data_IF_267163661462
#
_entry.id   IF_267163661462
#
_cell.length_a   1.000
_cell.length_b   1.000
_cell.length_c   1.000
_cell.angle_alpha   90.00
_cell.angle_beta   90.00
_cell.angle_gamma   90.00
#
_symmetry.space_group_name_H-M   'P 1'
#
loop_
_entity.id
_entity.type
_entity.pdbx_description
1 polymer ?
#
# COMPACT_ATOMS: atom_id res chain seq x y z
N UNK A 1 28.39 24.86 -34.65
CA UNK A 1 28.35 25.26 -33.26
C UNK A 1 28.10 23.77 -33.25
N UNK A 2 29.12 23.76 -32.14
CA UNK A 2 29.10 22.27 -30.76
C UNK A 2 28.07 22.76 -29.86
N UNK A 3 27.42 21.78 -29.75
CA UNK A 3 26.42 22.02 -28.16
C UNK A 3 27.78 21.85 -27.22
N UNK A 4 26.90 22.97 -26.28
CA UNK A 4 27.72 23.15 -24.99
C UNK A 4 27.47 22.10 -23.86
N UNK A 5 28.35 21.25 -23.43
CA UNK A 5 27.87 20.42 -22.55
C UNK A 5 26.73 20.30 -21.30
N UNK A 6 25.42 19.70 -21.51
CA UNK A 6 24.94 20.30 -20.45
C UNK A 6 25.45 20.00 -18.95
N UNK A 7 25.47 20.46 -18.10
CA UNK A 7 25.98 20.46 -16.61
C UNK A 7 25.15 19.65 -16.27
N UNK A 8 25.75 18.38 -15.72
CA UNK A 8 25.33 17.70 -14.81
C UNK A 8 24.55 18.08 -13.44
N UNK A 9 23.94 17.37 -13.08
CA UNK A 9 23.08 17.39 -11.48
C UNK A 9 23.68 17.80 -10.54
N UNK A 10 23.59 18.71 -10.05
CA UNK A 10 24.11 18.61 -8.27
C UNK A 10 23.42 18.06 -7.06
N UNK A 11 24.38 17.06 -6.95
CA UNK A 11 23.58 16.11 -5.55
C UNK A 11 24.17 16.77 -4.50
N UNK A 12 23.28 16.86 -3.50
CA UNK A 12 23.66 17.29 -2.13
C UNK A 12 23.14 16.32 -1.35
N UNK A 13 23.95 15.91 -0.33
CA UNK A 13 23.67 14.87 1.26
C UNK A 13 23.49 15.85 2.33
N UNK A 14 22.04 15.80 2.87
CA UNK A 14 21.33 16.24 4.26
C UNK A 14 22.76 15.77 5.34
N UNK A 15 23.58 16.62 5.94
CA UNK A 15 24.29 16.29 6.81
C UNK A 15 23.47 16.70 8.37
N UNK A 16 22.74 17.35 8.82
CA UNK A 16 22.31 17.86 9.73
C UNK A 16 21.16 17.02 10.70
N UNK A 17 21.01 17.08 11.76
CA UNK A 17 19.51 15.47 12.13
C UNK A 17 18.22 17.10 12.30
N UNK A 18 17.50 16.48 11.32
CA UNK A 18 16.27 17.14 10.86
C UNK A 18 16.07 18.58 10.43
N UNK A 19 17.05 18.99 9.13
CA UNK A 19 16.94 19.97 8.29
C UNK A 19 15.65 20.46 7.69
N UNK A 20 15.46 22.05 8.13
CA UNK A 20 14.32 22.71 7.80
C UNK A 20 14.43 23.02 6.07
N UNK A 21 13.67 22.67 5.42
CA UNK A 21 12.77 23.06 4.11
C UNK A 21 12.46 24.76 4.64
N UNK A 22 13.19 25.32 3.70
CA UNK A 22 12.16 26.56 4.15
C UNK A 22 11.37 27.46 2.92
N UNK A 23 10.46 28.34 2.96
CA UNK A 23 9.65 28.44 1.64
C UNK A 23 10.65 29.39 1.21
N UNK A 24 11.94 30.00 1.38
CA UNK A 24 12.64 31.26 0.83
C UNK A 24 13.89 31.11 1.56
N UNK A 25 15.13 31.62 0.44
CA UNK A 25 16.78 31.51 1.35
C UNK A 25 16.97 32.19 2.22
N UNK A 26 16.63 32.63 3.62
CA UNK A 26 16.19 33.02 5.14
C UNK A 26 16.32 31.97 6.22
N UNK A 27 16.93 32.05 6.78
CA UNK A 27 16.68 31.78 8.33
C UNK A 27 15.56 32.15 9.32
N UNK A 28 14.97 33.42 8.68
CA UNK A 28 13.71 33.76 9.39
C UNK A 28 12.37 33.33 8.30
N UNK A 29 12.28 32.62 7.60
CA UNK A 29 11.61 32.06 6.52
C UNK A 29 10.57 30.96 7.35
N UNK A 30 9.62 31.05 6.33
CA UNK A 30 8.92 29.82 7.20
C UNK A 30 9.06 28.32 6.71
N UNK A 31 9.19 27.03 7.56
CA UNK A 31 9.52 26.21 7.43
C UNK A 31 8.39 25.30 6.54
N UNK A 32 8.40 24.94 5.49
CA UNK A 32 7.87 24.22 4.88
C UNK A 32 7.95 22.40 5.47
N UNK A 33 8.65 22.40 5.02
CA UNK A 33 8.75 20.86 6.18
C UNK A 33 10.16 20.88 6.29
N UNK A 34 10.58 19.42 7.02
CA UNK A 34 11.81 18.98 8.10
C UNK A 34 12.42 17.65 6.94
N UNK A 35 13.78 17.85 6.38
CA UNK A 35 13.86 16.82 6.29
C UNK A 35 15.13 16.21 7.04
N UNK A 36 15.08 14.82 6.87
CA UNK A 36 16.01 13.66 7.98
C UNK A 36 17.69 13.68 7.25
N UNK A 37 18.47 13.51 8.19
CA UNK A 37 20.08 13.67 7.72
C UNK A 37 20.30 11.88 6.92
N UNK A 38 21.43 12.53 5.90
CA UNK A 38 21.48 11.47 4.86
C UNK A 38 20.38 11.45 4.07
N UNK A 39 19.52 12.00 3.45
CA UNK A 39 18.63 12.30 2.40
C UNK A 39 19.87 13.25 1.28
N UNK A 40 19.30 12.79 -0.16
CA UNK A 40 19.74 13.24 -1.11
C UNK A 40 19.29 13.70 -1.93
N UNK A 41 19.52 15.12 -2.42
CA UNK A 41 18.44 15.85 -3.18
C UNK A 41 19.26 16.66 -4.48
N UNK A 42 18.84 16.58 -5.63
CA UNK A 42 18.92 17.29 -6.45
C UNK A 42 18.73 18.90 -6.25
N UNK A 43 20.21 19.55 -6.69
CA UNK A 43 20.01 20.92 -6.40
C UNK A 43 19.32 21.53 -7.66
N UNK A 44 18.33 22.07 -7.82
CA UNK A 44 17.48 22.86 -8.85
C UNK A 44 18.28 24.14 -8.93
N UNK A 45 18.65 24.70 -8.14
CA UNK A 45 19.19 26.36 -8.14
C UNK A 45 20.17 26.27 -6.89
N UNK A 46 21.41 27.12 -6.80
CA UNK A 46 22.05 27.67 -5.89
C UNK A 46 21.14 29.50 -5.90
N UNK A 47 21.37 29.55 -4.53
CA UNK A 47 21.06 31.09 -4.43
C UNK A 47 22.11 31.56 -3.07
N UNK A 48 22.57 33.10 -2.97
CA UNK A 48 23.15 33.76 -2.48
C UNK A 48 22.26 34.49 -1.64
N UNK A 49 21.77 34.86 -0.86
CA UNK A 49 21.08 35.67 -0.09
C UNK A 49 21.95 36.80 0.60
N UNK A 50 21.10 38.12 0.67
CA UNK A 50 21.65 39.44 1.08
C UNK A 50 22.61 39.25 2.37
N UNK A 51 22.44 38.24 3.47
CA UNK A 51 23.41 38.15 3.94
C UNK A 51 24.72 37.48 3.65
N UNK A 52 24.89 36.94 2.51
CA UNK A 52 26.38 36.45 2.09
C UNK A 52 26.08 34.84 2.38
N UNK A 53 25.08 34.46 2.63
CA UNK A 53 24.58 32.80 3.06
C UNK A 53 24.64 32.12 1.44
N UNK A 54 24.77 31.27 1.60
CA UNK A 54 24.67 30.51 0.48
C UNK A 54 23.39 29.33 0.69
N UNK A 55 22.37 29.15 -0.52
CA UNK A 55 21.26 28.31 -0.58
C UNK A 55 21.06 27.37 -1.09
N UNK A 56 20.82 25.88 -0.95
CA UNK A 56 20.25 25.28 -2.33
C UNK A 56 18.51 25.04 -2.40
N UNK A 57 18.32 25.44 -3.45
CA UNK A 57 16.81 25.41 -3.77
C UNK A 57 16.86 23.49 -4.56
N UNK A 58 15.83 22.72 -3.38
CA UNK A 58 15.80 21.54 -3.87
C UNK A 58 13.83 20.99 -3.52
N UNK A 59 13.66 20.15 -4.19
CA UNK A 59 12.51 19.79 -3.59
C UNK A 59 12.61 18.34 -3.10
N UNK A 60 11.42 17.91 -2.33
CA UNK A 60 11.42 16.98 -1.07
C UNK A 60 10.29 16.55 -0.77
N UNK A 61 9.69 15.39 -1.15
CA UNK A 61 8.62 14.87 -1.05
C UNK A 61 7.21 15.69 -1.52
N UNK A 62 7.61 16.10 -3.17
CA UNK A 62 6.56 16.96 -4.16
C UNK A 62 6.67 18.36 -3.10
N UNK A 63 7.58 18.79 -2.20
CA UNK A 63 7.70 20.37 -1.59
C UNK A 63 9.12 21.02 -2.26
N UNK A 64 9.02 22.13 -2.89
CA UNK A 64 9.99 22.39 -3.04
C UNK A 64 10.51 24.17 -2.06
N UNK A 65 11.76 24.30 -2.08
CA UNK A 65 12.03 25.11 -0.71
C UNK A 65 13.45 25.07 -0.84
N UNK A 66 13.85 26.04 0.43
CA UNK A 66 15.56 26.04 0.21
C UNK A 66 16.40 25.74 1.75
N UNK A 67 17.40 24.88 1.47
CA UNK A 67 17.90 24.57 2.87
C UNK A 67 19.95 25.42 2.52
N UNK A 68 20.40 25.55 3.79
CA UNK A 68 21.28 26.16 4.30
C UNK A 68 22.42 25.20 3.84
N UNK A 69 23.58 25.76 2.69
CA UNK A 69 24.82 24.82 2.22
C UNK A 69 25.25 24.31 3.00
N UNK A 70 25.46 24.72 4.40
CA UNK A 70 26.35 24.01 5.31
C UNK A 70 25.70 22.63 5.95
N UNK A 71 24.16 22.70 6.04
CA UNK A 71 23.28 21.52 6.08
C UNK A 71 23.41 20.36 5.48
N UNK A 72 24.57 20.50 4.02
CA UNK A 72 23.88 19.74 2.85
C UNK A 72 25.85 19.79 2.61
N UNK A 73 26.07 18.18 2.03
CA UNK A 73 27.69 17.82 1.64
C UNK A 73 26.98 18.11 0.06
N UNK A 74 27.70 18.77 -0.48
CA UNK A 74 27.94 18.14 -2.19
C UNK A 74 28.49 17.00 -2.31
N UNK A 75 27.84 15.70 -3.27
CA UNK A 75 28.19 14.67 -3.11
C UNK A 75 28.84 14.18 -4.73
N UNK A 76 30.08 14.32 -5.16
CA UNK A 76 30.50 14.55 -6.21
C UNK A 76 30.23 12.72 -6.98
N UNK A 77 29.00 13.05 -8.10
CA UNK A 77 29.32 11.55 -8.42
C UNK A 77 30.26 10.93 -9.48
N UNK A 78 31.13 11.73 -9.23
CA UNK A 78 32.36 11.45 -10.25
C UNK A 78 33.97 10.86 -9.38
N UNK A 79 33.73 10.02 -8.02
CA UNK A 79 34.59 9.94 -7.34
C UNK A 79 35.02 8.15 -7.58
N UNK A 80 35.49 7.48 -8.50
CA UNK A 80 35.78 6.34 -8.62
C UNK A 80 37.01 6.30 -8.37
N UNK A 81 37.14 5.60 -7.00
CA UNK A 81 38.33 5.53 -5.92
C UNK A 81 38.98 4.21 -6.59
N UNK A 82 40.35 3.66 -6.62
CA UNK A 82 40.89 3.09 -7.48
C UNK A 82 40.58 1.68 -6.60
N UNK A 83 40.96 0.64 -6.82
CA UNK A 83 40.57 -0.83 -6.60
C UNK A 83 41.55 -1.48 -5.58
N UNK A 84 40.96 -2.22 -4.55
CA UNK A 84 41.68 -2.46 -3.32
C UNK A 84 40.03 -3.22 -3.13
N UNK A 85 40.67 -4.83 -2.90
CA UNK A 85 39.22 -5.99 -2.33
C UNK A 85 38.17 -6.10 -3.07
N UNK A 86 38.28 -6.83 -3.91
CA UNK A 86 36.83 -7.29 -5.02
C UNK A 86 35.99 -7.93 -4.02
N UNK A 87 34.79 -7.52 -3.09
CA UNK A 87 34.10 -8.30 -2.27
C UNK A 87 32.99 -7.94 -3.38
N UNK A 88 32.65 -8.35 -4.20
CA UNK A 88 31.13 -8.43 -5.78
C UNK A 88 30.45 -8.45 -4.53
N UNK A 89 29.97 -7.10 -4.44
CA UNK A 89 28.62 -6.63 -4.34
C UNK A 89 27.64 -6.89 -5.42
N UNK A 90 27.05 -8.06 -4.96
CA UNK A 90 25.77 -8.45 -5.76
C UNK A 90 24.80 -7.26 -5.75
N UNK A 91 24.72 -7.18 -7.15
CA UNK A 91 23.90 -5.32 -7.46
C UNK A 91 22.23 -5.63 -7.01
N UNK A 92 22.41 -4.84 -6.11
CA UNK A 92 21.23 -4.71 -5.27
C UNK A 92 19.87 -4.56 -6.65
N UNK A 93 19.22 -5.03 -6.32
CA UNK A 93 17.88 -5.55 -7.05
C UNK A 93 16.86 -4.30 -7.24
N UNK A 94 17.27 -4.36 -8.84
CA UNK A 94 16.18 -2.99 -9.04
C UNK A 94 14.80 -2.88 -8.87
N UNK A 95 14.37 -2.56 -8.08
CA UNK A 95 12.80 -2.99 -7.00
C UNK A 95 11.93 -2.04 -8.11
N UNK A 96 11.41 -3.25 -9.29
CA UNK A 96 10.41 -2.81 -10.17
C UNK A 96 8.54 -2.68 -9.55
N UNK A 97 8.14 -2.09 -9.95
CA UNK A 97 6.47 -1.62 -9.34
C UNK A 97 5.92 -1.53 -10.52
N UNK A 98 4.86 -1.84 -10.14
CA UNK A 98 3.70 -1.79 -11.34
C UNK A 98 1.79 -1.19 -10.31
N UNK A 99 1.55 -0.09 -10.96
CA UNK A 99 0.35 0.48 -10.23
C UNK A 99 -0.53 0.45 -11.08
N UNK A 100 -1.88 -0.29 -10.63
CA UNK A 100 -3.16 -0.11 -10.94
C UNK A 100 -4.01 0.59 -9.89
N UNK A 101 -4.62 1.72 -10.60
CA UNK A 101 -5.70 3.08 -10.16
C UNK A 101 -7.41 2.92 -11.11
N UNK A 102 -7.88 3.05 -9.96
CA UNK A 102 -9.44 2.99 -10.46
C UNK A 102 -10.14 3.93 -9.23
N UNK A 103 -11.57 4.22 -9.46
CA UNK A 103 -12.24 5.27 -8.87
C UNK A 103 -12.41 4.45 -7.12
N UNK A 104 -12.54 3.11 -7.20
CA UNK A 104 -12.95 1.53 -6.15
C UNK A 104 -11.39 1.57 -5.33
N UNK A 105 -10.52 1.01 -6.43
CA UNK A 105 -9.03 0.49 -5.44
C UNK A 105 -8.00 1.25 -6.30
N UNK A 106 -7.10 1.37 -5.65
CA UNK A 106 -5.48 1.03 -5.96
C UNK A 106 -4.67 0.00 -5.71
N UNK A 107 -4.08 -0.49 -6.54
CA UNK A 107 -3.49 -2.01 -6.08
C UNK A 107 -1.59 -1.81 -6.43
N UNK A 108 -0.99 -1.58 -5.55
CA UNK A 108 0.31 -1.73 -6.07
C UNK A 108 1.29 -2.68 -5.87
N UNK A 109 1.89 -3.60 -7.27
CA UNK A 109 2.97 -5.07 -6.52
C UNK A 109 4.42 -4.22 -7.04
N UNK A 110 4.97 -4.94 -6.30
CA UNK A 110 6.54 -4.51 -5.59
C UNK A 110 7.37 -5.76 -6.18
N UNK A 111 7.59 -5.78 -7.29
CA UNK A 111 8.98 -6.89 -7.32
C UNK A 111 10.46 -6.83 -6.84
N UNK A 112 10.72 -7.94 -6.35
CA UNK A 112 12.24 -7.96 -6.11
C UNK A 112 13.23 -8.11 -6.55
N UNK A 113 13.18 -8.47 -7.74
CA UNK A 113 13.47 -8.90 -9.30
C UNK A 113 13.08 -8.51 -10.36
N UNK A 114 13.20 -7.52 -10.90
CA UNK A 114 12.92 -6.87 -12.52
C UNK A 114 12.75 -7.75 -13.39
N UNK A 115 13.28 -8.72 -13.63
CA UNK A 115 13.28 -10.74 -14.29
C UNK A 115 12.45 -11.52 -13.99
N UNK A 116 11.92 -11.04 -13.18
CA UNK A 116 10.66 -12.10 -12.44
C UNK A 116 9.09 -12.00 -13.16
N UNK A 117 8.87 -10.56 -14.53
CA UNK A 117 8.02 -10.57 -15.22
C UNK A 117 8.53 -9.64 -16.60
N UNK A 118 7.92 -9.94 -17.81
CA UNK A 118 8.66 -9.75 -18.85
C UNK A 118 8.40 -8.50 -18.83
N UNK A 119 9.24 -7.31 -18.98
CA UNK A 119 9.04 -5.82 -19.53
C UNK A 119 7.63 -4.71 -20.17
N UNK A 120 6.91 -5.78 -21.06
CA UNK A 120 5.73 -5.23 -21.23
C UNK A 120 4.29 -6.07 -20.59
N UNK A 121 5.15 -6.60 -19.55
CA UNK A 121 3.32 -6.72 -18.45
C UNK A 121 2.85 -5.79 -18.04
N UNK A 122 1.33 -6.19 -18.23
CA UNK A 122 0.41 -5.12 -17.57
C UNK A 122 -0.23 -5.45 -16.24
N UNK A 123 -0.43 -5.24 -15.35
CA UNK A 123 -0.85 -4.90 -14.51
C UNK A 123 -2.49 -5.06 -14.56
N UNK A 124 -3.58 -6.17 -14.04
CA UNK A 124 -4.88 -5.94 -14.56
C UNK A 124 -5.79 -6.68 -12.66
N UNK A 125 -6.68 -5.22 -12.92
CA UNK A 125 -7.49 -5.84 -11.55
C UNK A 125 -8.69 -5.48 -12.12
N UNK A 126 -9.66 -6.61 -11.55
CA UNK A 126 -11.11 -6.21 -12.07
C UNK A 126 -12.01 -6.82 -10.51
N UNK A 127 -12.94 -6.00 -10.18
CA UNK A 127 -13.71 -6.52 -9.28
C UNK A 127 -14.86 -8.11 -9.71
N UNK A 128 -14.47 -8.92 -9.19
CA UNK A 128 -15.41 -10.17 -9.38
C UNK A 128 -16.08 -10.77 -7.92
N UNK A 129 -17.25 -11.37 -8.44
CA UNK A 129 -18.33 -11.81 -7.60
C UNK A 129 -17.82 -12.78 -6.95
N UNK A 130 -17.68 -13.19 -5.54
CA UNK A 130 -17.60 -15.00 -4.88
C UNK A 130 -18.54 -15.82 -5.45
N UNK A 131 -18.37 -16.64 -5.12
CA UNK A 131 -19.03 -17.44 -5.28
C UNK A 131 -19.89 -18.38 -3.85
N UNK A 132 -20.82 -18.80 -3.88
CA UNK A 132 -21.32 -19.08 -2.56
C UNK A 132 -20.66 -19.77 -1.57
N UNK A 133 -19.87 -20.74 -2.19
CA UNK A 133 -19.06 -21.50 -1.09
C UNK A 133 -17.93 -21.03 -0.75
N UNK A 134 -16.84 -20.10 -1.27
CA UNK A 134 -16.43 -19.33 -1.13
C UNK A 134 -16.57 -18.18 -0.19
N UNK A 135 -17.84 -17.47 -0.15
CA UNK A 135 -18.35 -16.64 0.90
C UNK A 135 -18.54 -17.52 2.25
N UNK A 136 -18.91 -18.26 1.87
CA UNK A 136 -19.14 -18.89 3.37
C UNK A 136 -18.48 -19.67 4.21
N UNK A 137 -16.79 -20.37 2.91
CA UNK A 137 -16.15 -20.47 3.82
C UNK A 137 -15.21 -19.65 4.64
N UNK A 138 -14.88 -18.30 4.14
CA UNK A 138 -14.52 -16.94 4.92
C UNK A 138 -15.19 -16.84 5.73
N UNK A 139 -16.34 -17.23 5.68
CA UNK A 139 -17.53 -16.93 6.66
C UNK A 139 -17.28 -17.26 8.11
N UNK A 140 -17.56 -18.79 7.71
CA UNK A 140 -16.94 -19.92 8.59
C UNK A 140 -15.53 -19.50 9.64
N UNK A 141 -14.45 -19.18 8.65
CA UNK A 141 -13.19 -18.74 9.32
C UNK A 141 -13.48 -18.11 10.20
N UNK A 142 -13.89 -16.66 9.95
CA UNK A 142 -14.11 -15.21 10.78
C UNK A 142 -15.02 -15.52 11.81
N UNK A 143 -15.69 -16.68 12.13
CA UNK A 143 -16.75 -17.15 12.77
C UNK A 143 -15.62 -17.57 14.12
N UNK A 144 -14.96 -18.42 13.38
CA UNK A 144 -14.02 -19.35 14.34
C UNK A 144 -12.98 -18.74 14.90
N UNK A 145 -12.44 -17.47 14.35
CA UNK A 145 -12.20 -16.40 15.00
C UNK A 145 -11.94 -15.65 15.59
N UNK A 146 -13.55 -15.73 15.80
CA UNK A 146 -14.49 -14.67 16.54
C UNK A 146 -14.53 -13.03 15.93
N UNK A 147 -14.16 -13.04 14.48
CA UNK A 147 -14.46 -11.95 13.98
C UNK A 147 -15.38 -11.54 13.34
N UNK A 148 -16.13 -10.39 13.23
CA UNK A 148 -17.16 -10.00 12.51
C UNK A 148 -16.95 -9.08 11.43
N UNK A 149 -17.32 -9.59 10.02
CA UNK A 149 -17.16 -9.10 8.78
C UNK A 149 -18.17 -7.92 8.53
N UNK A 150 -17.63 -6.76 8.34
CA UNK A 150 -18.16 -5.53 8.05
C UNK A 150 -18.87 -5.43 6.32
N UNK A 151 -17.28 -6.12 5.70
CA UNK A 151 -17.69 -5.83 4.06
C UNK A 151 -16.63 -7.27 3.54
N UNK A 152 -16.70 -7.67 2.09
CA UNK A 152 -16.37 -8.02 1.57
C UNK A 152 -15.60 -7.14 0.26
N UNK A 153 -14.40 -7.42 -0.17
CA UNK A 153 -14.36 -6.90 -1.24
C UNK A 153 -13.46 -7.91 -2.06
N UNK A 154 -13.78 -8.26 -3.05
CA UNK A 154 -13.01 -9.57 -4.32
C UNK A 154 -12.41 -8.65 -5.54
N UNK A 155 -11.37 -9.21 -5.99
CA UNK A 155 -10.82 -8.50 -7.25
C UNK A 155 -9.91 -9.71 -7.84
N UNK A 156 -9.91 -10.26 -9.12
CA UNK A 156 -8.95 -10.77 -10.07
C UNK A 156 -7.43 -10.00 -10.28
N UNK A 157 -6.54 -10.25 -9.89
CA UNK A 157 -5.22 -9.85 -9.52
C UNK A 157 -4.78 -9.96 -10.85
N UNK A 158 -4.05 -9.80 -11.70
CA UNK A 158 -3.26 -10.58 -12.87
C UNK A 158 -2.36 -9.87 -13.98
N UNK A 159 -1.51 -9.72 -14.00
CA UNK A 159 -0.32 -9.62 -14.94
C UNK A 159 -0.90 -10.26 -16.70
N UNK A 160 -0.61 -9.50 -17.08
CA UNK A 160 -1.21 -9.72 -18.87
C UNK A 160 0.22 -9.21 -19.51
N UNK A 161 0.49 -10.35 -20.41
CA UNK A 161 1.58 -9.69 -21.57
C UNK A 161 0.63 -10.22 -22.63
N UNK A 162 0.32 -9.12 -24.26
CA UNK A 162 -0.17 -9.62 -25.18
C UNK A 162 -1.24 -9.93 -24.93
N UNK A 163 -1.96 -10.02 -23.71
CA UNK A 163 -3.67 -10.69 -23.51
C UNK A 163 -3.45 -11.91 -22.71
N UNK A 164 -2.28 -12.38 -22.78
CA UNK A 164 -1.79 -13.66 -22.14
C UNK A 164 -1.86 -13.52 -20.75
N UNK A 165 -1.92 -14.65 -19.89
CA UNK A 165 -1.76 -14.19 -17.86
C UNK A 165 -0.49 -14.53 -18.29
N UNK A 166 0.20 -14.48 -17.42
CA UNK A 166 1.70 -14.61 -16.62
C UNK A 166 1.71 -14.54 -15.41
N UNK A 167 2.53 -14.99 -14.72
CA UNK A 167 2.52 -15.30 -13.06
C UNK A 167 4.18 -15.04 -12.78
N UNK A 168 4.80 -14.11 -11.81
CA UNK A 168 5.59 -13.78 -11.32
C UNK A 168 6.68 -15.24 -11.41
N UNK A 169 8.09 -15.03 -11.38
CA UNK A 169 8.94 -16.21 -10.84
C UNK A 169 9.09 -16.44 -8.90
N UNK A 170 8.86 -15.32 -8.17
CA UNK A 170 9.52 -15.06 -7.14
C UNK A 170 7.75 -14.57 -6.21
N UNK A 171 8.11 -14.78 -5.28
CA UNK A 171 6.72 -13.94 -3.87
C UNK A 171 7.57 -12.38 -4.25
N UNK A 172 6.21 -11.92 -4.48
CA UNK A 172 5.77 -10.13 -4.60
C UNK A 172 5.65 -9.66 -3.31
N UNK A 173 5.37 -8.33 -3.53
CA UNK A 173 4.58 -7.72 -2.19
C UNK A 173 3.41 -7.18 -2.99
N UNK A 174 2.12 -7.10 -2.94
CA UNK A 174 1.08 -6.40 -2.83
C UNK A 174 0.72 -5.33 -2.08
N UNK A 175 0.13 -4.35 -2.62
CA UNK A 175 -0.37 -3.18 -1.37
C UNK A 175 -2.10 -2.97 -2.13
N UNK A 176 -3.04 -3.01 -1.55
CA UNK A 176 -4.09 -2.73 -2.25
C UNK A 176 -4.87 -1.31 -0.90
N UNK A 177 -5.10 -0.56 -1.69
CA UNK A 177 -5.83 0.83 -0.92
C UNK A 177 -7.54 0.67 -1.62
N UNK A 178 -8.11 1.02 -0.46
CA UNK A 178 -9.86 0.66 -1.44
C UNK A 178 -9.96 2.24 -1.23
N UNK A 179 -10.40 2.63 -2.24
CA UNK A 179 -10.83 4.16 -2.24
C UNK A 179 -12.50 4.18 -1.76
N UNK A 180 -12.70 3.60 -0.42
CA UNK A 180 -14.15 3.62 -0.06
C UNK A 180 -13.94 4.95 1.01
N UNK A 181 -15.30 5.80 1.06
CA UNK A 181 -14.60 6.65 2.17
C UNK A 181 -14.44 6.13 4.07
N UNK A 182 -14.16 5.07 4.34
CA UNK A 182 -14.30 4.35 5.26
C UNK A 182 -12.94 3.71 5.16
N UNK A 183 -11.83 4.11 6.00
CA UNK A 183 -10.52 3.19 6.05
C UNK A 183 -10.82 2.06 6.95
N UNK A 184 -9.89 1.28 6.24
CA UNK A 184 -9.65 0.10 6.63
C UNK A 184 -8.72 0.29 7.79
N UNK A 185 -9.06 -0.83 9.01
CA UNK A 185 -8.21 -0.93 9.98
C UNK A 185 -8.09 -2.13 10.65
N UNK A 186 -8.75 -3.14 10.24
CA UNK A 186 -8.29 -4.52 11.00
C UNK A 186 -8.90 -5.46 9.34
N UNK A 187 -7.97 -6.01 8.56
CA UNK A 187 -8.29 -6.93 7.34
C UNK A 187 -7.63 -8.29 7.21
N UNK A 188 -8.33 -9.17 6.89
CA UNK A 188 -7.74 -10.62 6.76
C UNK A 188 -7.92 -10.49 4.49
N UNK A 189 -6.96 -10.79 4.53
CA UNK A 189 -7.10 -11.26 3.06
C UNK A 189 -7.01 -12.68 2.72
N UNK A 190 -7.74 -13.34 1.65
CA UNK A 190 -7.48 -14.38 1.08
C UNK A 190 -7.63 -14.80 -0.22
N UNK A 191 -6.58 -15.95 -0.94
CA UNK A 191 -6.54 -15.96 -2.02
C UNK A 191 -7.73 -17.48 -2.21
N UNK A 192 -8.61 -17.09 -3.79
CA UNK A 192 -8.78 -17.81 -3.61
C UNK A 192 -8.53 -18.31 -4.82
N UNK A 193 -9.10 -20.03 -5.34
CA UNK A 193 -8.62 -20.89 -6.36
C UNK A 193 -9.84 -20.80 -7.19
N UNK A 194 -9.61 -21.48 -8.23
CA UNK A 194 -10.15 -22.52 -9.32
C UNK A 194 -11.84 -22.87 -8.55
N UNK A 195 -11.04 -24.00 -7.38
CA UNK A 195 -11.92 -24.80 -7.18
C UNK A 195 -12.36 -24.49 -5.88
N UNK A 196 -12.24 -23.24 -5.43
CA UNK A 196 -12.90 -22.74 -4.57
C UNK A 196 -12.12 -22.57 -2.96
N UNK A 197 -11.05 -23.13 -3.31
CA UNK A 197 -10.34 -23.36 -1.80
C UNK A 197 -9.74 -21.84 -1.63
N UNK A 198 -9.80 -21.92 -0.05
CA UNK A 198 -9.31 -20.42 0.40
C UNK A 198 -8.11 -20.83 0.97
N UNK A 199 -6.96 -19.74 0.83
CA UNK A 199 -5.72 -19.72 1.56
C UNK A 199 -5.48 -18.37 2.14
N UNK A 200 -5.28 -18.30 3.60
CA UNK A 200 -5.07 -17.30 4.29
C UNK A 200 -4.03 -16.49 3.89
N UNK A 201 -3.15 -15.12 3.39
CA UNK A 201 -1.99 -14.42 3.00
C UNK A 201 -1.64 -14.06 4.00
N UNK A 202 -2.29 -14.10 5.21
CA UNK A 202 -1.32 -13.39 6.43
C UNK A 202 -1.34 -11.68 6.20
N UNK A 203 -2.08 -11.23 5.60
CA UNK A 203 -2.25 -9.81 5.46
C UNK A 203 -2.11 -8.73 6.71
N UNK A 204 -1.89 -7.85 6.23
CA UNK A 204 -1.53 -6.68 7.66
C UNK A 204 -2.24 -5.39 6.94
N UNK A 205 -2.69 -4.49 8.28
CA UNK A 205 -3.40 -3.33 7.29
C UNK A 205 -2.30 -1.94 7.94
N UNK A 206 -1.44 -0.86 6.81
CA UNK A 206 -0.58 -0.40 7.59
C UNK A 206 -1.34 1.03 8.19
N UNK A 207 -0.47 1.82 8.58
CA UNK A 207 -1.17 2.98 9.35
C UNK A 207 -2.18 4.18 8.57
N UNK A 208 -2.04 3.52 7.23
CA UNK A 208 -2.23 4.36 6.11
C UNK A 208 -3.96 3.59 5.66
N UNK A 209 -4.04 2.72 6.06
CA UNK A 209 -5.12 1.82 5.39
C UNK A 209 -4.88 0.92 4.36
N UNK A 210 -3.83 0.42 3.95
CA UNK A 210 -3.31 -0.40 2.88
C UNK A 210 -3.31 -1.50 3.46
N UNK A 211 -3.92 -2.08 2.35
CA UNK A 211 -3.86 -3.54 2.93
C UNK A 211 -2.76 -4.29 2.31
N UNK A 212 -1.55 -5.04 2.93
CA UNK A 212 -0.14 -5.67 2.14
C UNK A 212 -0.37 -7.07 2.52
N UNK A 213 0.03 -7.97 1.28
CA UNK A 213 0.54 -9.20 1.80
C UNK A 213 1.50 -9.53 0.46
N UNK A 214 1.70 -10.81 0.83
CA UNK A 214 2.57 -11.16 -0.10
C UNK A 214 2.19 -12.64 -1.00
N UNK A 215 2.90 -12.95 -2.05
CA UNK A 215 2.03 -13.80 -2.91
C UNK A 215 3.17 -14.31 -3.95
N UNK A 216 3.31 -15.27 -4.56
CA UNK A 216 3.61 -15.66 -5.97
C UNK A 216 2.73 -15.97 -6.71
N UNK A 217 1.70 -16.32 -6.96
CA UNK A 217 0.88 -15.90 -7.88
C UNK A 217 -0.04 -15.67 -7.74
N UNK A 218 -0.85 -14.75 -8.72
CA UNK A 218 -1.83 -14.39 -9.21
C UNK A 218 -3.02 -14.80 -9.63
N UNK A 219 -4.32 -14.33 -9.00
CA UNK A 219 -6.02 -14.60 -9.54
C UNK A 219 -6.62 -13.80 -8.41
N UNK A 220 -8.01 -14.44 -8.18
CA UNK A 220 -8.54 -14.14 -6.97
C UNK A 220 -8.51 -13.85 -5.18
N UNK A 221 -8.27 -12.15 -5.44
CA UNK A 221 -7.95 -12.22 -3.83
C UNK A 221 -9.67 -11.21 -3.25
N UNK A 222 -9.10 -11.72 -1.95
CA UNK A 222 -10.80 -10.87 -1.21
C UNK A 222 -9.76 -10.49 -0.10
N UNK A 223 -10.40 -9.06 0.44
CA UNK A 223 -10.09 -8.26 1.17
C UNK A 223 -11.23 -7.96 2.33
N UNK A 224 -11.14 -8.87 2.98
CA UNK A 224 -12.29 -9.33 4.98
C UNK A 224 -12.39 -7.77 5.24
N UNK A 225 -12.70 -6.96 5.32
CA UNK A 225 -13.05 -5.93 6.28
C UNK A 225 -13.16 -6.22 7.66
N UNK A 226 -12.44 -6.35 8.79
CA UNK A 226 -13.53 -6.63 10.10
C UNK A 226 -13.80 -5.90 10.86
N UNK A 227 -15.22 -5.64 11.55
CA UNK A 227 -15.00 -4.93 12.69
C UNK A 227 -14.72 -4.53 13.61
N UNK A 228 -13.92 -3.95 14.07
CA UNK A 228 -13.02 -3.51 15.26
C UNK A 228 -13.62 -4.08 16.72
N UNK A 229 -14.96 -4.15 16.64
CA UNK A 229 -15.76 -4.33 18.14
C UNK A 229 -16.16 -5.83 18.15
N UNK A 230 -16.33 -6.63 17.15
CA UNK A 230 -16.63 -7.95 16.69
C UNK A 230 -18.05 -7.77 17.01
N UNK A 231 -18.78 -6.91 16.99
CA UNK A 231 -20.51 -6.80 17.22
C UNK A 231 -20.93 -7.00 16.11
N UNK A 232 -22.52 -7.57 16.10
CA UNK A 232 -22.93 -7.84 14.95
C UNK A 232 -24.55 -7.07 15.85
N UNK A 233 -25.91 -6.97 14.82
CA UNK A 233 -26.80 -6.94 15.16
C UNK A 233 -27.30 -8.02 14.43
N UNK A 234 -28.58 -8.61 15.20
CA UNK A 234 -29.22 -10.14 15.29
C UNK A 234 -30.77 -9.94 15.04
N UNK A 235 -31.10 -9.94 14.07
CA UNK A 235 -32.98 -9.97 14.42
C UNK A 235 -33.32 -10.86 14.53
N UNK A 236 -34.02 -11.53 15.68
CA UNK A 236 -34.77 -13.00 15.77
C UNK A 236 -36.47 -12.54 15.85
N UNK A 237 -37.09 -13.51 14.77
CA UNK A 237 -38.18 -13.58 14.67
C UNK A 237 -39.09 -14.79 15.27
N UNK A 238 -39.72 -13.99 15.72
CA UNK A 238 -40.73 -15.35 16.67
C UNK A 238 -42.09 -15.79 15.28
N UNK A 239 -42.16 -17.04 15.28
CA UNK A 239 -42.92 -17.84 14.58
C UNK A 239 -43.96 -18.87 14.98
N UNK A 240 -45.16 -18.98 14.89
CA UNK A 240 -46.20 -19.87 15.40
C UNK A 240 -45.61 -21.72 15.54
N UNK A 241 -44.38 -21.49 14.75
CA UNK A 241 -43.94 -23.15 14.79
C UNK A 241 -43.58 -23.60 12.90
N UNK A 242 -44.37 -22.45 12.36
CA UNK A 242 -44.17 -22.25 10.87
C UNK A 242 -42.99 -21.24 10.29
N UNK A 243 -42.03 -21.19 9.44
CA UNK A 243 -41.48 -20.27 8.55
C UNK A 243 -42.29 -18.91 7.89
N UNK A 244 -43.45 -19.38 7.80
CA UNK A 244 -44.07 -18.49 7.10
C UNK A 244 -44.14 -17.08 7.62
N UNK A 245 -44.35 -15.39 7.11
CA UNK A 245 -43.95 -14.60 7.85
C UNK A 245 -45.38 -14.32 7.99
N UNK A 246 -46.41 -14.61 7.77
CA UNK A 246 -47.99 -14.35 7.98
C UNK A 246 -48.08 -15.10 9.67
N UNK A 247 -47.54 -15.74 9.80
CA UNK A 247 -47.65 -16.42 11.11
C UNK A 247 -46.80 -15.92 12.12
N UNK A 248 -46.19 -14.75 12.19
CA UNK A 248 -45.40 -13.79 12.85
C UNK A 248 -46.08 -13.57 13.84
N UNK A 249 -45.73 -14.24 15.56
CA UNK A 249 -46.72 -13.99 16.74
C UNK A 249 -46.06 -12.70 17.28
N UNK A 250 -44.90 -12.26 17.32
CA UNK A 250 -43.94 -11.46 18.16
C UNK A 250 -43.75 -10.12 17.29
N UNK A 251 -43.25 -9.46 17.72
CA UNK A 251 -42.52 -7.94 17.05
C UNK A 251 -40.62 -8.72 16.70
N UNK A 252 -40.34 -8.27 16.03
CA UNK A 252 -39.25 -8.81 16.02
C UNK A 252 -38.03 -8.26 17.11
N UNK A 253 -37.38 -8.79 17.64
CA UNK A 253 -36.25 -8.55 18.92
C UNK A 253 -34.97 -8.47 17.90
N UNK A 254 -34.22 -6.89 17.88
CA UNK A 254 -33.28 -7.14 17.71
C UNK A 254 -31.86 -6.69 18.51
N UNK A 255 -31.35 -7.56 18.91
CA UNK A 255 -30.10 -7.37 19.66
C UNK A 255 -28.56 -6.87 18.69
N UNK A 256 -28.08 -6.30 19.57
CA UNK A 256 -26.52 -6.36 19.25
C UNK A 256 -25.83 -7.58 20.23
N UNK A 257 -24.37 -8.61 19.51
CA UNK A 257 -24.09 -9.61 20.18
C UNK A 257 -22.99 -9.44 19.78
N UNK A 258 -22.07 -9.92 20.36
CA UNK A 258 -20.61 -10.25 19.99
C UNK A 258 -20.47 -11.91 19.70
N UNK A 259 -20.00 -12.09 18.50
CA UNK A 259 -19.50 -12.96 18.22
C UNK A 259 -18.88 -14.46 19.13
N UNK A 260 -20.19 -15.59 19.04
CA UNK A 260 -19.82 -16.60 20.09
C UNK A 260 -20.62 -16.40 20.95
N UNK A 261 -21.18 -15.37 21.28
CA UNK A 261 -21.93 -15.44 22.39
C UNK A 261 -23.49 -16.04 22.13
N UNK A 262 -23.75 -16.65 23.17
CA UNK A 262 -25.23 -18.07 23.00
C UNK A 262 -26.01 -16.78 22.86
N UNK A 263 -26.97 -17.04 22.31
CA UNK A 263 -28.85 -16.11 22.21
C UNK A 263 -29.49 -16.96 23.22
N UNK A 264 -30.30 -16.79 24.03
CA UNK A 264 -31.38 -17.48 24.55
C UNK A 264 -32.94 -17.04 23.66
N UNK A 265 -33.05 -18.32 23.40
CA UNK A 265 -34.46 -17.65 22.15
C UNK A 265 -35.33 -18.15 23.63
N UNK A 266 -36.20 -17.19 24.30
CA UNK A 266 -37.17 -17.55 25.20
C UNK A 266 -38.38 -17.46 24.55
#
# INVERSE_FOLDING_TARGET
ITPEPAAQPVIVEVIGEDVNLRVSPSTEADVATTIPAGTRLTVLETVTAEDGTTWYKVSYEDVEGYIRSDMAQVVDDSEQEPAEDIQEEEPQPEITRYDYKSDEVNVKVTLTDPADLPDNAELSVTPVELTQEAEAQITEKAIKEKKAIEKLYSYDIKFLVDGEEVQPGNSVKVAVTLNDEKKINDADVYHVDDENNIENMDGNVDKNGNVEFETTHFSTYVIVDNKRDGKINVTIKHYDGTTNPASKIYADDVRTLTIGQKVDCK
#
